data_IF_484273723855
#
_entry.id   IF_484273723855
#
_cell.length_a   1.000
_cell.length_b   1.000
_cell.length_c   1.000
_cell.angle_alpha   90.00
_cell.angle_beta   90.00
_cell.angle_gamma   90.00
#
_symmetry.space_group_name_H-M   'P 1'
#
loop_
_entity.id
_entity.type
_entity.pdbx_description
1 polymer ?
#
# COMPACT_ATOMS: atom_id res chain seq x y z
N UNK A 1 12.93 22.53 7.95
CA UNK A 1 11.87 22.05 7.61
C UNK A 1 11.61 22.16 6.07
N UNK A 2 11.71 20.87 5.44
CA UNK A 2 11.34 20.61 3.85
C UNK A 2 9.61 21.76 4.17
N UNK A 3 9.86 22.75 3.20
CA UNK A 3 8.91 23.35 2.31
C UNK A 3 8.09 22.72 1.23
N UNK A 4 7.36 21.52 0.97
CA UNK A 4 6.96 21.19 0.30
C UNK A 4 5.76 21.99 -0.05
N UNK A 5 5.72 23.14 -1.19
CA UNK A 5 4.36 23.97 -1.63
C UNK A 5 3.22 23.11 -2.08
N UNK A 6 2.93 21.93 -2.43
CA UNK A 6 2.30 21.32 -2.85
C UNK A 6 2.34 20.12 -2.11
N UNK A 7 1.33 19.85 -1.09
CA UNK A 7 1.07 17.87 -0.71
C UNK A 7 1.46 17.21 -2.14
N UNK A 8 3.01 16.96 -2.69
CA UNK A 8 2.87 15.64 -3.95
C UNK A 8 2.59 14.49 -3.68
N UNK A 9 1.86 13.70 -3.91
CA UNK A 9 1.10 12.35 -3.76
C UNK A 9 1.57 11.38 -4.90
N UNK A 10 2.52 10.66 -4.36
CA UNK A 10 2.81 9.63 -4.94
C UNK A 10 2.08 8.53 -4.87
N UNK A 11 1.41 7.99 -6.06
CA UNK A 11 0.51 6.78 -5.67
C UNK A 11 1.71 5.57 -6.59
N UNK A 12 2.11 4.54 -5.26
CA UNK A 12 2.57 3.78 -6.36
C UNK A 12 1.83 2.57 -6.23
N UNK A 13 2.41 1.69 -7.30
CA UNK A 13 1.13 0.77 -7.72
C UNK A 13 2.43 -0.99 -7.90
N UNK A 14 2.14 -2.35 -8.21
CA UNK A 14 2.30 -3.04 -7.64
C UNK A 14 4.09 -3.84 -8.69
N UNK A 15 4.10 -2.76 -9.66
CA UNK A 15 5.09 -2.69 -11.35
C UNK A 15 5.81 -2.11 -10.58
N UNK A 16 5.91 -1.08 -9.84
CA UNK A 16 6.84 -0.09 -9.11
C UNK A 16 7.47 -1.01 -8.18
N UNK A 17 9.17 -0.63 -8.68
CA UNK A 17 10.14 -1.09 -7.97
C UNK A 17 10.65 -0.76 -7.01
N UNK A 18 10.20 -1.02 -5.72
CA UNK A 18 10.71 -0.41 -4.64
C UNK A 18 11.87 -1.34 -3.35
N UNK A 19 12.58 -0.49 -2.98
CA UNK A 19 13.40 -1.00 -1.94
C UNK A 19 13.60 -0.50 -1.01
N UNK A 20 14.35 -0.70 0.23
CA UNK A 20 14.46 -0.50 1.72
C UNK A 20 16.39 -0.66 1.32
N UNK A 21 16.96 0.79 1.64
CA UNK A 21 18.34 0.95 2.15
C UNK A 21 18.24 1.63 3.58
N UNK A 22 19.48 0.89 4.38
CA UNK A 22 19.83 0.89 5.69
C UNK A 22 21.21 1.90 5.96
N UNK A 23 20.85 2.77 6.50
CA UNK A 23 21.77 3.84 7.07
C UNK A 23 22.44 3.42 8.70
N UNK A 24 22.79 2.08 8.75
CA UNK A 24 23.43 2.15 10.06
C UNK A 24 24.49 2.97 11.31
N UNK A 25 25.49 3.81 10.61
CA UNK A 25 25.70 4.97 10.98
C UNK A 25 24.81 6.15 11.36
N UNK A 26 23.26 6.25 10.47
CA UNK A 26 22.66 7.17 11.04
C UNK A 26 21.31 7.01 11.88
N UNK A 27 21.11 5.70 11.87
CA UNK A 27 20.25 5.18 12.76
C UNK A 27 19.03 5.03 12.01
N UNK A 28 19.36 4.88 11.06
CA UNK A 28 17.94 5.48 9.66
C UNK A 28 17.82 4.58 8.70
N UNK A 29 16.61 4.12 7.91
CA UNK A 29 16.13 3.28 6.69
C UNK A 29 15.56 4.62 5.71
N UNK A 30 15.59 4.02 4.69
CA UNK A 30 15.44 4.84 3.66
C UNK A 30 13.65 3.89 2.38
N UNK A 31 13.21 4.21 2.34
CA UNK A 31 12.11 3.60 1.45
C UNK A 31 12.52 4.33 -0.38
N UNK A 32 12.75 3.46 -1.36
CA UNK A 32 13.86 4.07 -1.93
C UNK A 32 12.88 3.47 -3.42
N UNK A 33 12.29 4.45 -3.99
CA UNK A 33 11.63 4.39 -5.42
C UNK A 33 12.60 5.15 -6.36
N UNK A 34 13.00 4.25 -7.03
CA UNK A 34 14.17 4.65 -8.43
C UNK A 34 13.31 5.73 -9.39
N UNK A 35 13.65 6.11 -10.15
CA UNK A 35 13.09 6.99 -11.19
C UNK A 35 13.61 5.86 -12.55
N UNK A 36 12.55 5.71 -12.96
CA UNK A 36 12.65 5.26 -14.56
C UNK A 36 13.18 5.85 -15.54
N UNK A 37 14.17 5.18 -16.52
CA UNK A 37 14.61 6.63 -16.83
C UNK A 37 13.59 6.83 -18.12
N UNK A 38 13.38 8.13 -18.09
CA UNK A 38 13.32 9.19 -19.10
C UNK A 38 13.53 10.41 -18.58
N UNK A 39 12.57 10.50 -17.56
CA UNK A 39 13.24 12.15 -17.22
C UNK A 39 13.19 12.20 -15.24
N UNK A 40 13.76 10.92 -14.82
CA UNK A 40 14.87 10.69 -14.02
C UNK A 40 14.98 11.13 -12.49
N UNK A 41 13.66 11.49 -12.46
CA UNK A 41 13.57 12.05 -10.92
C UNK A 41 12.72 10.89 -10.06
N UNK A 42 13.47 10.03 -9.48
CA UNK A 42 12.99 9.30 -8.08
C UNK A 42 12.72 9.89 -6.70
N UNK A 43 11.91 9.08 -5.76
CA UNK A 43 12.04 9.57 -4.35
C UNK A 43 12.40 9.00 -3.48
N UNK A 44 12.92 8.98 -2.69
CA UNK A 44 13.18 8.16 -1.21
C UNK A 44 12.42 9.01 0.10
N UNK A 45 11.99 8.50 0.70
CA UNK A 45 11.68 8.99 1.92
C UNK A 45 12.43 7.99 3.16
N UNK A 46 13.06 9.30 3.50
CA UNK A 46 13.74 8.88 4.82
C UNK A 46 12.99 8.90 6.17
N UNK A 47 13.07 7.52 6.73
CA UNK A 47 12.67 7.26 8.64
C UNK A 47 13.81 6.79 9.34
N UNK A 48 13.75 7.85 10.52
CA UNK A 48 14.20 7.24 12.24
C UNK A 48 13.09 6.71 12.85
N UNK A 49 13.94 5.60 13.66
CA UNK A 49 13.45 5.33 14.73
C UNK A 49 11.92 5.97 15.33
N UNK A 50 12.15 7.11 15.38
CA UNK A 50 10.68 8.13 15.99
C UNK A 50 9.53 7.89 15.11
N UNK A 51 9.93 7.22 13.92
CA UNK A 51 8.21 7.10 12.88
C UNK A 51 7.96 5.83 13.32
N UNK A 52 8.15 4.80 13.78
CA UNK A 52 7.87 3.37 14.01
C UNK A 52 6.87 3.36 14.41
N UNK A 53 6.08 3.79 15.20
CA UNK A 53 4.63 3.66 15.90
C UNK A 53 3.92 4.43 14.59
N UNK A 54 4.09 5.18 13.79
CA UNK A 54 3.02 5.44 12.81
C UNK A 54 3.23 4.46 11.13
N UNK A 55 4.32 4.03 11.19
CA UNK A 55 4.78 3.06 10.39
C UNK A 55 3.79 1.80 10.38
N UNK A 56 4.12 1.33 11.99
CA UNK A 56 3.13 0.09 12.45
C UNK A 56 1.51 0.46 12.37
N UNK A 57 1.26 1.88 12.32
CA UNK A 57 -0.34 1.94 11.97
C UNK A 57 -0.73 2.18 10.47
N UNK A 58 0.10 2.47 9.60
CA UNK A 58 0.49 2.37 8.23
C UNK A 58 0.03 0.90 7.65
N UNK A 59 0.79 0.48 8.03
CA UNK A 59 0.66 -1.43 7.96
C UNK A 59 -0.49 -1.71 8.41
N UNK A 60 -0.78 -1.67 9.45
CA UNK A 60 -2.15 -1.98 10.11
C UNK A 60 -3.32 -2.03 9.16
N UNK A 61 -3.60 -0.41 9.04
CA UNK A 61 -4.40 0.06 8.09
C UNK A 61 -4.37 -0.57 6.58
N UNK A 62 -3.18 -0.88 6.26
CA UNK A 62 -2.96 -1.90 4.97
C UNK A 62 -3.38 -2.76 4.82
N UNK A 63 -3.41 -3.57 6.34
CA UNK A 63 -3.72 -5.76 6.12
C UNK A 63 -5.54 -5.68 6.11
N UNK A 64 -5.79 -4.52 6.71
CA UNK A 64 -7.33 -4.40 6.96
C UNK A 64 -8.26 -4.10 5.36
N UNK A 65 -7.50 -2.81 4.90
CA UNK A 65 -7.99 -2.89 3.23
C UNK A 65 -7.47 -4.08 2.74
N UNK A 66 -6.43 -4.97 2.30
CA UNK A 66 -6.10 -5.94 1.77
C UNK A 66 -7.69 -7.11 2.26
N UNK A 67 -7.61 -7.30 3.57
CA UNK A 67 -8.91 -8.07 4.18
C UNK A 67 -9.80 -8.22 3.31
N UNK A 68 -10.65 -6.58 3.17
CA UNK A 68 -11.32 -6.32 3.01
C UNK A 68 -11.88 -6.66 1.15
N UNK A 69 -10.25 -6.54 0.50
CA UNK A 69 -10.60 -7.05 -1.03
C UNK A 69 -10.80 -8.14 -1.00
N UNK A 70 -10.14 -9.02 -0.47
CA UNK A 70 -10.39 -10.55 -0.16
C UNK A 70 -11.22 -11.05 -0.30
N UNK A 71 -11.94 -10.33 0.82
CA UNK A 71 -13.66 -10.54 1.55
C UNK A 71 -14.62 -10.20 0.00
N UNK A 72 -14.54 -9.09 -0.58
CA UNK A 72 -15.37 -8.79 -1.24
C UNK A 72 -15.05 -9.81 -2.81
N UNK A 73 -14.39 -10.48 -3.00
CA UNK A 73 -14.04 -11.57 -4.21
C UNK A 73 -14.31 -13.09 -3.63
N UNK A 74 -14.83 -13.84 -2.47
CA UNK A 74 -15.17 -14.35 -2.00
C UNK A 74 -16.79 -14.07 -1.93
N UNK A 75 -16.97 -12.93 -2.27
CA UNK A 75 -18.57 -12.97 -1.73
C UNK A 75 -19.55 -13.34 -3.40
N UNK A 76 -19.51 -14.56 -3.50
CA UNK A 76 -20.34 -15.21 -4.68
C UNK A 76 -22.17 -15.44 -4.11
N UNK A 77 -22.71 -14.42 -4.67
CA UNK A 77 -24.21 -14.43 -4.12
C UNK A 77 -24.74 -16.05 -4.51
N UNK A 78 -25.62 -16.39 -3.43
CA UNK A 78 -25.85 -17.19 -3.15
C UNK A 78 -27.24 -17.87 -4.20
N UNK A 79 -26.89 -18.64 -5.51
CA UNK A 79 -28.18 -18.61 -5.94
C UNK A 79 -29.55 -18.95 -5.50
N UNK A 80 -30.25 -18.73 -6.01
CA UNK A 80 -31.56 -18.90 -5.17
C UNK A 80 -31.82 -20.30 -5.54
N UNK A 81 -32.28 -20.99 -4.34
CA UNK A 81 -32.52 -22.99 -4.78
C UNK A 81 -34.25 -22.67 -5.52
N UNK A 82 -34.37 -23.39 -6.52
CA UNK A 82 -35.04 -23.56 -7.49
C UNK A 82 -35.92 -24.28 -6.68
N UNK A 83 -37.20 -23.48 -6.10
CA UNK A 83 -38.24 -24.19 -5.34
C UNK A 83 -39.53 -24.79 -6.64
N UNK A 84 -39.07 -25.88 -7.16
CA UNK A 84 -39.74 -26.94 -8.24
C UNK A 84 -41.20 -26.20 -7.61
N UNK A 85 -41.88 -25.70 -8.37
CA UNK A 85 -43.49 -25.45 -8.15
C UNK A 85 -44.15 -27.12 -8.83
N UNK A 86 -44.24 -27.90 -8.10
CA UNK A 86 -45.10 -28.87 -8.50
C UNK A 86 -46.43 -28.64 -8.95
N UNK A 87 -47.09 -27.90 -10.20
CA UNK A 87 -48.00 -28.16 -10.63
C UNK A 87 -48.56 -29.60 -10.75
N UNK A 88 -49.74 -29.31 -9.86
CA UNK A 88 -50.79 -30.69 -10.30
C UNK A 88 -51.90 -30.16 -10.60
#
# INVERSE_FOLDING_TARGET
>A
MLRTWTDTHYKLDNEDWLYIATHEEQISASLVCPGYARDGEGFSIHFTPAHLEILEHLVGALRIIKAQQETMLDYRYPEPTSTGHLIR
#
